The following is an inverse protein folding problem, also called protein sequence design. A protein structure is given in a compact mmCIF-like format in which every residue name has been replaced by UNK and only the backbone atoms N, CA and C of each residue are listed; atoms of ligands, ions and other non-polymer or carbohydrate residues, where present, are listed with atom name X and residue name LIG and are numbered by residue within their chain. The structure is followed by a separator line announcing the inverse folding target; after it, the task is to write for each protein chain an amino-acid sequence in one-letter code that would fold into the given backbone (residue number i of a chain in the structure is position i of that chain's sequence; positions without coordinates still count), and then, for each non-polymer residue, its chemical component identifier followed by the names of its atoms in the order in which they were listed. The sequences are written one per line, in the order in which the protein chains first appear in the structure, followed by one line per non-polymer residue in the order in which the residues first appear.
data_IF_726356374374
#
_entry.id   IF_726356374374
#
_cell.length_a   1.000
_cell.length_b   1.000
_cell.length_c   1.000
_cell.angle_alpha   90.00
_cell.angle_beta   90.00
_cell.angle_gamma   90.00
#
_symmetry.space_group_name_H-M   'P 1'
#
loop_
_entity.id
_entity.type
_entity.pdbx_description
1 polymer ?
#
# COMPACT_ATOMS: atom_id res chain seq x y z
N UNK A 1 -9.32 4.81 1.62
CA UNK A 1 -7.98 3.48 0.62
C UNK A 1 -8.48 2.67 0.83
N UNK A 2 -8.18 1.92 0.06
CA UNK A 2 -8.24 0.43 -0.40
C UNK A 2 -7.16 -0.78 -0.27
N UNK A 3 -6.95 -1.79 -0.06
CA UNK A 3 -6.07 -2.58 -0.23
C UNK A 3 -6.24 -3.24 -1.49
N UNK A 4 -5.18 -3.12 -2.34
CA UNK A 4 -5.78 -3.47 -3.94
C UNK A 4 -5.48 -5.12 -3.59
N UNK A 5 -4.38 -6.18 -3.35
CA UNK A 5 -4.21 -6.91 -2.88
C UNK A 5 -3.73 -7.89 -2.02
N UNK A 6 -3.48 -9.00 -1.42
CA UNK A 6 -3.05 -9.53 -0.75
C UNK A 6 -4.01 -10.44 0.59
N UNK A 7 -4.01 -10.96 1.15
CA UNK A 7 -4.80 -11.58 2.51
C UNK A 7 -6.37 -10.49 2.86
N UNK A 8 -5.52 -9.09 2.71
CA UNK A 8 -6.40 -8.36 3.46
C UNK A 8 -7.37 -7.10 2.19
N UNK A 9 -6.75 -7.90 1.05
CA UNK A 9 -7.20 -7.37 -0.30
C UNK A 9 -8.86 -6.89 -0.53
N UNK A 10 -9.19 -5.88 -0.87
CA UNK A 10 -10.25 -4.68 -1.03
C UNK A 10 -10.85 -4.16 0.37
N UNK A 11 -10.29 -4.74 1.57
CA UNK A 11 -10.27 -3.63 2.55
C UNK A 11 -10.57 -2.46 2.79
N UNK A 12 -11.43 -1.88 3.08
CA UNK A 12 -11.43 -0.27 3.19
C UNK A 12 -10.88 0.44 4.49
N UNK A 13 -10.14 1.22 4.20
CA UNK A 13 -9.16 1.92 5.08
C UNK A 13 -9.83 3.22 5.22
N UNK A 14 -10.10 3.56 6.17
CA UNK A 14 -10.90 5.14 6.07
C UNK A 14 -9.48 6.18 6.83
N UNK A 15 -8.75 6.60 5.90
CA UNK A 15 -8.18 8.23 6.61
C UNK A 15 -8.92 8.95 7.51
N UNK A 16 -8.22 9.35 7.93
CA UNK A 16 -8.73 11.20 8.37
C UNK A 16 -9.23 12.47 7.24
N UNK A 17 -10.16 12.81 7.15
CA UNK A 17 -11.21 13.40 6.25
C UNK A 17 -10.57 14.65 5.43
N UNK A 18 -9.91 15.34 6.58
CA UNK A 18 -9.15 16.60 6.11
C UNK A 18 -7.59 16.49 5.74
N UNK A 19 -7.07 15.41 5.82
CA UNK A 19 -5.34 15.63 4.82
C UNK A 19 -5.46 15.91 3.73
N UNK A 20 -4.56 16.92 3.92
CA UNK A 20 -4.31 18.14 2.52
C UNK A 20 -3.23 17.32 1.95
N UNK A 21 -3.52 15.63 1.55
CA UNK A 21 -2.13 14.88 0.94
C UNK A 21 -2.65 14.92 -0.21
N UNK A 22 -2.01 14.36 -1.43
CA UNK A 22 -2.02 13.95 -2.75
C UNK A 22 -2.40 12.24 -2.61
N UNK A 23 -3.54 11.92 -2.94
CA UNK A 23 -3.46 10.37 -2.84
C UNK A 23 -3.01 9.45 -3.99
N UNK A 24 -2.05 8.64 -3.64
CA UNK A 24 -2.21 7.53 -4.69
C UNK A 24 -2.69 6.78 -4.98
N UNK A 25 -2.99 6.71 -6.41
CA UNK A 25 -3.93 6.42 -6.82
C UNK A 25 -3.85 4.44 -6.90
N UNK A 26 -5.03 3.72 -6.85
CA UNK A 26 -4.80 2.63 -7.23
C UNK A 26 -4.41 1.68 -8.22
N UNK A 27 -4.21 2.01 -9.25
CA UNK A 27 -3.58 1.99 -10.16
C UNK A 27 -2.08 2.06 -10.47
N UNK A 28 -1.43 3.21 -9.35
CA UNK A 28 -0.18 3.21 -8.94
C UNK A 28 0.50 2.72 -8.31
N UNK A 29 -0.61 2.18 -7.29
CA UNK A 29 -0.13 1.29 -5.98
C UNK A 29 0.09 -0.16 -6.72
N UNK A 30 -0.94 -0.73 -7.49
CA UNK A 30 -0.82 -2.44 -8.50
C UNK A 30 0.18 -1.92 -9.38
N UNK A 31 1.01 -0.80 -10.40
CA UNK A 31 1.79 -1.04 -10.90
C UNK A 31 2.99 -1.45 -10.16
N UNK A 32 3.26 -0.24 -8.76
CA UNK A 32 3.99 -0.96 -8.06
C UNK A 32 4.47 -2.39 -7.37
N UNK A 33 3.40 -2.92 -6.91
CA UNK A 33 3.41 -3.79 -6.26
C UNK A 33 3.76 -5.20 -7.32
N UNK A 34 3.14 -4.65 -8.71
CA UNK A 34 3.35 -5.92 -9.43
C UNK A 34 4.89 -5.72 -10.14
N UNK A 35 5.76 -4.33 -10.10
CA UNK A 35 6.69 -5.00 -10.07
C UNK A 35 7.52 -5.06 -9.31
N UNK A 36 7.61 -4.93 -7.78
CA UNK A 36 8.22 -5.35 -6.77
C UNK A 36 8.50 -7.09 -6.32
N UNK A 37 6.60 -7.65 -6.75
CA UNK A 37 6.70 -8.62 -6.39
C UNK A 37 7.39 -9.75 -7.30
N UNK A 38 7.79 -8.95 -8.82
CA UNK A 38 8.83 -10.13 -9.75
C UNK A 38 9.89 -9.72 -9.85
N UNK A 39 10.66 -9.13 -8.42
CA UNK A 39 11.44 -8.95 -8.38
C UNK A 39 12.45 -9.62 -6.41
N UNK A 40 11.17 -9.40 -6.06
CA UNK A 40 11.14 -9.29 -4.22
C UNK A 40 10.09 -10.19 -4.04
N UNK A 41 10.68 -11.50 -3.37
CA UNK A 41 10.23 -11.89 -2.24
C UNK A 41 9.86 -11.41 -1.03
N UNK A 42 8.43 -11.39 -0.47
CA UNK A 42 8.24 -10.26 0.68
C UNK A 42 8.40 -11.03 1.77
N UNK A 43 8.40 -12.19 1.77
CA UNK A 43 8.23 -13.31 3.13
C UNK A 43 9.43 -13.18 3.75
N UNK A 44 9.13 -12.97 5.03
CA UNK A 44 10.29 -12.49 6.56
C UNK A 44 10.99 -11.17 6.01
N UNK A 45 10.42 -10.41 5.42
CA UNK A 45 11.18 -9.02 4.65
C UNK A 45 10.68 -7.87 5.91
N UNK A 46 11.58 -7.20 6.45
CA UNK A 46 11.35 -5.97 6.45
C UNK A 46 11.26 -5.25 5.85
N UNK A 47 10.25 -3.73 6.44
CA UNK A 47 9.98 -2.72 5.46
C UNK A 47 9.65 -1.56 5.96
N UNK A 48 10.48 -0.54 5.40
CA UNK A 48 10.38 0.97 5.24
C UNK A 48 9.92 2.13 5.01
N UNK A 49 8.88 2.86 5.43
CA UNK A 49 7.95 3.62 4.35
C UNK A 49 8.19 5.20 5.24
N UNK A 50 9.14 5.56 4.58
CA UNK A 50 9.84 6.88 5.01
C UNK A 50 8.69 8.29 5.64
N UNK A 51 7.37 8.25 4.66
CA UNK A 51 6.41 8.86 4.18
C UNK A 51 4.92 8.28 4.10
N UNK A 52 4.68 7.49 5.39
CA UNK A 52 4.17 6.88 5.01
C UNK A 52 2.42 7.27 4.79
N UNK A 53 2.13 8.34 5.17
CA UNK A 53 1.26 9.35 5.28
C UNK A 53 -0.24 8.48 5.73
N UNK A 54 -1.00 8.27 4.91
CA UNK A 54 -2.42 7.60 5.36
C UNK A 54 -1.80 6.14 5.46
N UNK A 55 -0.93 5.92 5.04
CA UNK A 55 0.03 4.46 5.43
C UNK A 55 -0.27 3.45 4.10
N UNK A 56 -1.29 4.24 2.83
CA UNK A 56 -1.40 3.27 1.94
C UNK A 56 -0.51 2.10 1.04
N UNK A 57 0.77 2.46 1.02
CA UNK A 57 1.92 1.87 0.83
C UNK A 57 2.24 0.57 1.87
N UNK A 58 2.34 0.92 3.28
CA UNK A 58 2.61 0.71 4.41
C UNK A 58 1.36 -1.17 4.40
N UNK A 59 0.17 -0.42 4.42
CA UNK A 59 -0.74 -1.32 4.18
C UNK A 59 -1.12 -2.30 3.17
N UNK A 60 -0.34 -2.55 2.53
CA UNK A 60 -0.16 -2.94 1.20
C UNK A 60 0.46 -4.23 1.62
N UNK A 61 1.72 -3.38 1.76
CA UNK A 61 3.14 -4.70 2.54
C UNK A 61 2.78 -5.55 3.34
N UNK A 62 1.42 -5.05 4.08
CA UNK A 62 1.18 -5.82 5.54
C UNK A 62 -0.29 -7.12 5.26
N UNK A 63 -0.35 -6.76 3.41
CA UNK A 63 -1.06 -7.55 3.50
C UNK A 63 -1.56 -8.72 2.56
#
# INVERSE_FOLDING_TARGET
MRIISGKYGRRLIKPPKNLPVRPTTDMAKESLFNILSNKINFEGKSVLDLFSGTGAISYEFIS
#
